data_IF_068900577747
#
_entry.id   IF_068900577747
#
_cell.length_a   1.000
_cell.length_b   1.000
_cell.length_c   1.000
_cell.angle_alpha   90.00
_cell.angle_beta   90.00
_cell.angle_gamma   90.00
#
_symmetry.space_group_name_H-M   'P 1'
#
loop_
_entity.id
_entity.type
_entity.pdbx_description
1 polymer ?
#
# COMPACT_ATOMS: atom_id res chain seq x y z
N UNK A 1 14.61 -7.31 -8.04
CA UNK A 1 13.42 -6.31 -8.20
C UNK A 1 14.07 -5.35 -7.22
N UNK A 2 14.07 -3.88 -6.82
CA UNK A 2 14.27 -3.02 -6.03
C UNK A 2 13.35 -2.57 -5.54
N UNK A 3 12.49 -2.37 -4.34
CA UNK A 3 11.41 -1.79 -3.49
C UNK A 3 12.06 -0.94 -3.09
N UNK A 4 11.17 0.26 -3.23
CA UNK A 4 11.05 1.13 -2.53
C UNK A 4 9.71 2.14 -2.01
N UNK A 5 10.40 2.38 -0.53
CA UNK A 5 9.16 2.85 0.49
C UNK A 5 8.09 4.09 -0.61
N UNK A 6 7.14 3.70 -0.53
CA UNK A 6 6.18 4.70 -1.54
C UNK A 6 6.14 4.38 -3.02
N UNK A 7 6.62 3.16 -3.01
CA UNK A 7 6.50 2.29 -4.76
C UNK A 7 5.11 1.61 -4.97
N UNK A 8 4.28 2.45 -6.28
CA UNK A 8 3.18 1.27 -6.37
C UNK A 8 3.40 0.37 -6.90
N UNK A 9 2.74 -1.16 -6.59
CA UNK A 9 3.06 -2.64 -7.29
C UNK A 9 1.75 -2.98 -7.20
N UNK A 10 1.69 -3.75 -8.43
CA UNK A 10 0.35 -4.72 -8.43
C UNK A 10 0.44 -6.09 -7.58
N UNK A 11 -0.05 -6.08 -6.59
CA UNK A 11 0.12 -7.63 -5.56
C UNK A 11 -1.12 -8.83 -5.85
N UNK A 12 -0.59 -10.07 -5.84
CA UNK A 12 -1.41 -11.15 -5.33
C UNK A 12 -1.67 -10.98 -3.60
N UNK A 13 -2.75 -10.33 -3.64
CA UNK A 13 -2.96 -10.60 -1.64
C UNK A 13 -3.74 -12.07 -1.29
N UNK A 14 -4.44 -12.70 -2.17
CA UNK A 14 -4.76 -13.86 -1.85
C UNK A 14 -3.81 -15.11 -1.23
N UNK A 15 -4.24 -15.86 -0.66
CA UNK A 15 -5.72 -15.70 0.29
C UNK A 15 -5.56 -14.98 1.21
N UNK A 16 -7.03 -14.32 1.45
CA UNK A 16 -7.75 -13.35 2.59
C UNK A 16 -8.68 -14.10 3.19
N UNK A 17 -9.20 -13.58 4.26
CA UNK A 17 -10.30 -13.75 5.50
C UNK A 17 -11.33 -12.90 4.92
N UNK A 18 -12.45 -13.22 5.05
CA UNK A 18 -13.43 -11.76 5.89
C UNK A 18 -13.53 -10.44 4.74
N UNK A 19 -13.74 -9.91 5.31
CA UNK A 19 -13.42 -8.15 4.94
C UNK A 19 -11.96 -7.99 4.72
N UNK A 20 -10.80 -8.94 4.86
CA UNK A 20 -9.25 -7.97 4.15
C UNK A 20 -9.70 -8.15 2.52
N UNK A 21 -9.21 -7.10 2.18
CA UNK A 21 -8.88 -6.43 0.87
C UNK A 21 -8.34 -7.79 0.19
N UNK A 22 -9.15 -8.09 -1.12
CA UNK A 22 -8.91 -9.73 -1.89
C UNK A 22 -7.72 -9.27 -3.00
N UNK A 23 -7.70 -10.79 -3.90
CA UNK A 23 -7.01 -10.82 -5.15
C UNK A 23 -6.02 -9.93 -5.73
N UNK A 24 -5.86 -9.81 -6.77
CA UNK A 24 -5.04 -8.68 -7.36
C UNK A 24 -5.17 -7.41 -6.86
N UNK A 25 -4.26 -6.39 -6.49
CA UNK A 25 -4.74 -5.17 -6.47
C UNK A 25 -3.43 -4.39 -6.12
N UNK A 26 -3.75 -3.23 -7.08
CA UNK A 26 -3.00 -2.65 -6.52
C UNK A 26 -2.46 -2.06 -5.07
N UNK A 27 -0.82 -1.74 -4.67
CA UNK A 27 -0.64 -1.76 -3.13
C UNK A 27 0.55 -0.33 -2.86
N UNK A 28 0.45 0.06 -1.88
CA UNK A 28 1.37 0.66 -1.70
C UNK A 28 2.48 0.54 -0.83
N UNK A 29 4.01 0.41 -1.02
CA UNK A 29 5.17 0.24 -0.16
C UNK A 29 4.91 1.00 1.17
N UNK A 30 4.87 0.29 2.54
CA UNK A 30 5.17 1.52 3.15
C UNK A 30 6.59 1.39 3.99
N UNK A 31 7.13 0.07 4.08
CA UNK A 31 8.50 -0.10 4.46
C UNK A 31 9.01 0.37 4.24
N UNK A 32 10.39 0.81 4.58
CA UNK A 32 11.34 1.64 4.62
C UNK A 32 12.30 1.06 3.67
N UNK A 33 13.32 1.60 3.07
CA UNK A 33 14.14 1.11 2.24
C UNK A 33 15.03 -0.12 2.33
N UNK A 34 15.60 0.70 3.57
CA UNK A 34 16.50 -0.15 4.56
C UNK A 34 16.42 -1.81 4.76
N UNK A 35 14.71 -1.47 5.43
CA UNK A 35 14.44 -2.85 5.23
C UNK A 35 14.49 -3.80 4.36
N UNK A 36 13.29 -3.38 3.18
CA UNK A 36 13.10 -3.77 2.00
C UNK A 36 14.17 -4.26 1.27
N UNK A 37 15.14 -3.87 1.54
CA UNK A 37 16.80 -4.61 1.28
C UNK A 37 17.35 -6.06 2.14
N UNK A 38 16.89 -5.61 2.90
CA UNK A 38 17.31 -6.67 4.03
C UNK A 38 16.22 -8.12 3.96
N UNK A 39 15.20 -8.19 3.90
CA UNK A 39 13.86 -8.77 4.40
C UNK A 39 13.31 -9.53 3.22
N UNK A 40 12.92 -10.67 3.30
CA UNK A 40 12.18 -10.53 2.03
C UNK A 40 10.54 -10.76 1.70
N UNK A 41 10.63 -9.87 3.19
CA UNK A 41 8.82 -9.21 2.98
C UNK A 41 8.90 -8.00 2.48
N UNK A 42 7.85 -7.43 2.54
CA UNK A 42 7.26 -5.84 2.16
C UNK A 42 5.83 -5.55 3.19
N UNK A 43 5.99 -4.16 3.75
CA UNK A 43 5.14 -3.96 4.57
C UNK A 43 3.82 -2.78 3.59
N UNK A 44 2.47 -3.74 3.09
CA UNK A 44 1.83 -2.81 2.17
C UNK A 44 0.76 -2.19 2.72
N UNK A 45 0.16 -1.46 1.85
CA UNK A 45 -1.17 -1.44 2.35
C UNK A 45 -2.31 -1.62 0.60
N UNK A 46 -2.87 -2.00 0.71
CA UNK A 46 -3.80 -2.35 -0.36
C UNK A 46 -4.67 -0.92 -0.87
N UNK A 47 -4.71 -0.85 -2.13
CA UNK A 47 -5.71 0.36 -2.94
C UNK A 47 -6.67 -0.34 -3.42
N UNK A 48 -8.27 0.46 -2.93
CA UNK A 48 -9.54 0.01 -3.76
C UNK A 48 -9.84 1.04 -4.68
N UNK A 49 -10.68 0.48 -5.99
CA UNK A 49 -11.06 1.43 -6.10
C UNK A 49 -12.19 2.07 -5.92
N UNK A 50 -13.06 1.42 -4.51
CA UNK A 50 -14.27 2.10 -4.37
C UNK A 50 -13.87 2.18 -2.94
N UNK A 51 -14.75 3.19 -1.82
CA UNK A 51 -14.61 3.61 -0.65
C UNK A 51 -15.44 4.58 -0.50
N UNK A 52 -15.93 4.20 1.21
CA UNK A 52 -16.32 5.35 1.65
C UNK A 52 -15.29 6.16 2.37
N UNK A 53 -15.09 7.83 2.07
CA UNK A 53 -14.09 8.88 2.71
C UNK A 53 -13.71 8.71 4.12
N UNK A 54 -13.04 7.24 4.56
CA UNK A 54 -12.62 6.99 6.08
C UNK A 54 -11.43 7.94 6.24
N UNK A 55 -11.50 8.57 7.26
CA UNK A 55 -10.16 9.39 7.78
C UNK A 55 -8.88 7.96 7.41
N UNK A 56 -9.02 7.23 7.58
CA UNK A 56 -7.03 5.69 7.57
C UNK A 56 -7.80 5.63 5.70
N UNK A 57 -8.18 6.15 5.00
CA UNK A 57 -8.41 5.99 3.59
C UNK A 57 -8.22 7.38 3.22
N UNK A 58 -7.05 7.40 1.88
CA UNK A 58 -6.06 8.44 1.13
C UNK A 58 -6.60 8.41 -0.35
N UNK A 59 -7.52 8.75 -0.98
CA UNK A 59 -7.54 9.25 -2.72
C UNK A 59 -6.27 9.38 -3.28
N UNK A 60 -6.10 8.70 -4.19
CA UNK A 60 -4.91 8.37 -4.67
C UNK A 60 -5.33 8.54 -6.41
N UNK A 61 -4.55 9.75 -7.05
CA UNK A 61 -4.78 9.74 -8.15
C UNK A 61 -3.29 9.25 -9.25
N UNK A 62 -2.49 8.67 -8.18
CA UNK A 62 -1.10 8.24 -9.09
C UNK A 62 -1.15 7.17 -9.37
N UNK A 63 -2.22 6.62 -9.81
CA UNK A 63 -1.95 5.19 -10.64
C UNK A 63 -3.27 5.86 -11.68
N UNK A 64 -3.03 5.04 -12.70
CA UNK A 64 -3.76 4.85 -14.49
C UNK A 64 -5.46 5.04 -13.97
N UNK A 65 -6.17 4.03 -12.87
CA UNK A 65 -7.21 4.16 -12.12
C UNK A 65 -7.27 4.98 -10.79
N UNK A 66 -7.65 6.08 -10.46
CA UNK A 66 -7.83 6.24 -9.30
C UNK A 66 -8.34 5.73 -8.77
N UNK A 67 -7.70 5.61 -6.97
CA UNK A 67 -8.21 4.55 -5.91
C UNK A 67 -8.06 5.18 -4.34
N UNK A 68 -8.33 4.14 -3.57
CA UNK A 68 -8.44 4.70 -2.21
C UNK A 68 -7.13 3.51 -1.63
N UNK A 69 -6.02 4.58 -0.85
CA UNK A 69 -5.00 3.57 0.03
C UNK A 69 -6.21 3.32 1.44
N UNK A 70 -5.69 1.87 1.77
CA UNK A 70 -6.22 1.14 2.96
C UNK A 70 -5.51 1.72 3.81
N UNK A 71 -5.29 2.46 4.43
CA UNK A 71 -3.90 2.32 5.67
C UNK A 71 -4.88 1.65 7.00
N UNK A 72 -6.20 1.22 6.89
CA UNK A 72 -6.30 0.08 8.17
C UNK A 72 -5.95 -0.83 7.76
N UNK A 73 -5.73 -1.77 6.34
CA UNK A 73 -5.44 -2.71 6.34
C UNK A 73 -3.97 -2.86 6.21
N UNK A 74 -2.89 -2.46 6.28
CA UNK A 74 -1.86 -2.75 6.44
C UNK A 74 -1.17 -4.13 6.65
N UNK A 75 -0.72 -4.53 5.70
CA UNK A 75 -0.38 -5.95 6.23
C UNK A 75 1.02 -6.56 5.90
N UNK A 76 1.87 -7.57 6.01
CA UNK A 76 3.40 -8.09 5.54
C UNK A 76 3.20 -8.93 4.74
N UNK A 77 3.21 -8.79 3.43
CA UNK A 77 3.18 -9.85 2.18
C UNK A 77 4.75 -10.76 2.04
N UNK A 78 4.96 -12.06 1.77
CA UNK A 78 6.17 -11.94 1.00
C UNK A 78 6.34 -11.38 -0.29
N UNK A 79 7.55 -11.27 -1.09
CA UNK A 79 8.02 -10.28 -2.03
C UNK A 79 7.50 -11.00 -3.16
N UNK A 80 7.17 -12.33 -3.52
CA UNK A 80 6.98 -12.96 -3.86
C UNK A 80 5.84 -13.00 -4.70
N UNK A 81 5.13 -12.20 -4.01
CA UNK A 81 4.06 -11.74 -4.19
C UNK A 81 3.45 -10.59 -5.14
N UNK A 82 4.29 -10.09 -5.39
CA UNK A 82 4.71 -8.82 -6.19
C UNK A 82 5.21 -9.51 -7.89
N UNK A 83 3.69 -8.95 -9.08
CA UNK A 83 3.83 -8.85 -9.97
C UNK A 83 4.60 -8.29 -10.88
N UNK A 84 4.67 -6.66 -10.69
CA UNK A 84 5.01 -5.46 -11.36
C UNK A 84 4.56 -4.40 -10.44
N UNK A 85 5.78 -3.75 -10.80
CA UNK A 85 5.75 -1.88 -10.49
C UNK A 85 4.81 -1.15 -11.52
N UNK A 86 4.22 -0.54 -10.90
CA UNK A 86 2.92 0.67 -11.16
C UNK A 86 3.72 2.01 -11.55
N UNK A 87 4.36 2.25 -10.20
CA UNK A 87 4.65 3.73 -10.27
C UNK A 87 4.86 4.02 -8.91
N UNK A 88 5.18 5.09 -8.77
CA UNK A 88 5.77 6.11 -7.27
C UNK A 88 4.31 6.87 -6.97
N UNK A 89 3.92 6.79 -5.34
CA UNK A 89 3.04 7.72 -4.85
C UNK A 89 3.63 9.39 -4.64
N UNK A 90 2.96 10.36 -5.58
CA UNK A 90 3.58 11.66 -5.92
C UNK A 90 3.70 12.23 -4.13
N UNK A 91 4.53 13.16 -4.07
CA UNK A 91 4.84 13.78 -2.75
C UNK A 91 3.90 14.50 -1.63
N UNK A 92 2.88 15.37 -2.38
CA UNK A 92 1.55 15.28 -1.58
C UNK A 92 0.80 14.24 -1.05
N UNK A 93 0.40 13.30 -1.79
CA UNK A 93 -0.02 11.84 -0.75
C UNK A 93 0.48 10.82 -0.23
N UNK A 94 2.13 10.92 -0.58
CA UNK A 94 3.10 10.90 0.85
C UNK A 94 2.92 11.40 1.97
N UNK A 95 2.56 12.96 2.00
CA UNK A 95 2.59 13.43 3.24
C UNK A 95 1.03 13.39 3.95
N UNK A 96 -0.29 13.12 3.25
CA UNK A 96 -1.01 12.79 3.84
C UNK A 96 -1.07 11.18 4.22
N UNK A 97 -0.44 10.29 3.56
CA UNK A 97 -0.15 8.99 4.26
C UNK A 97 0.76 9.03 5.52
N UNK A 98 1.26 9.94 5.44
CA UNK A 98 2.37 9.73 6.67
C UNK A 98 1.45 10.43 7.95
N UNK A 99 0.69 11.12 7.56
CA UNK A 99 -0.19 12.44 9.05
C UNK A 99 -1.12 11.29 9.50
N UNK A 100 -1.74 10.56 8.64
CA UNK A 100 -2.64 9.44 8.93
C UNK A 100 -2.32 7.85 9.22
N UNK A 101 -0.59 7.46 8.87
CA UNK A 101 -0.02 6.48 9.14
C UNK A 101 0.10 7.12 11.29
N UNK A 102 0.76 8.18 11.13
CA UNK A 102 0.98 8.92 12.43
C UNK A 102 -0.08 8.41 13.66
N UNK A 103 -1.41 9.23 13.02
CA UNK A 103 -2.64 8.73 13.89
C UNK A 103 -3.12 7.62 14.25
N UNK A 104 -2.98 6.53 13.15
CA UNK A 104 -3.72 5.12 13.13
C UNK A 104 -2.38 4.46 14.33
N UNK A 105 -1.23 4.67 13.72
CA UNK A 105 -0.52 3.58 14.47
C UNK A 105 0.60 4.17 15.29
N UNK A 106 0.66 5.05 15.57
CA UNK A 106 2.21 5.77 16.81
C UNK A 106 1.65 6.75 17.93
N UNK A 107 0.33 7.15 17.83
CA UNK A 107 -0.55 7.72 18.12
C UNK A 107 -1.59 7.67 19.26
#
# INVERSE_FOLDING_TARGET
>A
MKFLQYDLMLVNLDPTMGSEINKTRPCLVISPDEINRQLKTLIIAPITSTSKSYPTRIYTKSLSIPGWIVLDQIRTIDQSRILKKLGQLNSEEVKKCKAVIEELLVK
#
